data_IF_954004260801
#
_entry.id   IF_954004260801
#
_cell.length_a   1.000
_cell.length_b   1.000
_cell.length_c   1.000
_cell.angle_alpha   90.00
_cell.angle_beta   90.00
_cell.angle_gamma   90.00
#
_symmetry.space_group_name_H-M   'P 1'
#
loop_
_entity.id
_entity.type
_entity.pdbx_description
1 polymer ?
#
# COMPACT_ATOMS: atom_id res chain seq x y z
N UNK A 1 -8.13 25.59 -17.99
CA UNK A 1 -8.85 25.13 -17.46
C UNK A 1 -8.76 24.19 -17.66
N UNK A 2 -7.98 23.84 -17.45
CA UNK A 2 -8.14 23.27 -17.50
C UNK A 2 -8.37 22.26 -17.26
N UNK A 3 -8.29 22.42 -17.27
CA UNK A 3 -8.25 21.52 -16.51
C UNK A 3 -8.20 20.68 -16.84
N UNK A 4 -7.99 21.00 -16.50
CA UNK A 4 -7.55 19.66 -16.86
C UNK A 4 -7.57 18.96 -16.75
N UNK A 5 -7.08 18.88 -16.57
CA UNK A 5 -7.11 17.65 -16.43
C UNK A 5 -6.60 17.37 -16.41
N UNK A 6 -6.36 16.80 -16.46
CA UNK A 6 -6.42 16.04 -15.88
C UNK A 6 -6.38 15.10 -15.89
N UNK A 7 -6.05 14.66 -16.21
CA UNK A 7 -6.32 13.92 -15.80
C UNK A 7 -6.10 12.74 -15.53
N UNK A 8 -6.11 12.85 -14.83
CA UNK A 8 -6.48 12.34 -14.33
C UNK A 8 -6.34 10.74 -14.97
N UNK A 9 -5.31 10.60 -15.71
CA UNK A 9 -5.02 9.02 -16.26
C UNK A 9 -3.95 8.14 -15.39
N UNK A 10 -3.18 8.67 -14.44
CA UNK A 10 -1.95 8.05 -13.94
C UNK A 10 -2.43 8.58 -12.62
N UNK A 11 -2.44 7.13 -11.39
CA UNK A 11 -2.21 7.74 -10.10
C UNK A 11 -1.19 8.72 -9.51
N UNK A 12 -1.64 9.39 -8.80
CA UNK A 12 -0.65 10.85 -8.57
C UNK A 12 0.14 10.14 -7.04
N UNK A 13 1.09 10.21 -6.29
CA UNK A 13 1.89 9.60 -4.92
C UNK A 13 0.56 9.07 -4.13
N UNK A 14 -0.57 10.19 -4.19
CA UNK A 14 -1.28 10.18 -2.77
C UNK A 14 -2.45 9.16 -3.09
N UNK A 15 -2.68 8.87 -4.28
CA UNK A 15 -3.78 8.18 -4.87
C UNK A 15 -4.13 6.65 -4.05
N UNK A 16 -5.08 6.57 -3.47
CA UNK A 16 -5.27 5.10 -2.84
C UNK A 16 -6.48 4.39 -4.00
N UNK A 17 -5.64 3.22 -3.89
CA UNK A 17 -6.37 2.12 -4.77
C UNK A 17 -6.80 1.00 -4.02
N UNK A 18 -8.33 0.63 -3.72
CA UNK A 18 -9.06 -0.56 -2.64
C UNK A 18 -8.20 -1.19 -3.42
N UNK A 19 -7.87 -2.25 -2.37
CA UNK A 19 -6.89 -3.75 -2.66
C UNK A 19 -7.14 -4.49 -1.53
N UNK A 20 -7.92 -5.36 -1.59
CA UNK A 20 -7.36 -6.67 -0.44
C UNK A 20 -6.40 -7.54 -0.79
N UNK A 21 -5.60 -7.09 0.29
CA UNK A 21 -4.24 -8.61 -0.10
C UNK A 21 -3.70 -8.84 1.81
N UNK A 22 -3.21 -10.01 1.53
CA UNK A 22 -2.22 -10.24 2.56
C UNK A 22 -1.39 -9.52 2.94
N UNK A 23 -1.04 -9.40 4.69
CA UNK A 23 0.33 -8.54 5.17
C UNK A 23 1.13 -9.22 5.99
N UNK A 24 2.39 -9.53 5.93
CA UNK A 24 2.66 -10.06 7.31
C UNK A 24 3.46 -8.48 7.68
N UNK A 25 3.48 -8.52 8.87
CA UNK A 25 3.83 -7.18 9.47
C UNK A 25 5.22 -7.69 10.69
N UNK A 26 6.17 -7.08 10.81
CA UNK A 26 7.48 -6.99 11.89
C UNK A 26 7.47 -5.84 12.58
N UNK A 27 7.09 -6.18 13.41
CA UNK A 27 7.76 -4.45 14.39
C UNK A 27 9.18 -4.69 15.00
N UNK A 28 10.05 -5.54 15.16
CA UNK A 28 11.06 -5.95 15.85
C UNK A 28 11.33 -7.35 16.77
N UNK A 29 9.94 -7.18 17.38
CA UNK A 29 9.86 -8.29 18.30
C UNK A 29 8.92 -9.39 17.79
N UNK A 30 7.70 -8.89 17.43
CA UNK A 30 6.13 -9.78 16.86
C UNK A 30 6.60 -10.05 15.32
N UNK A 31 6.15 -10.83 14.99
CA UNK A 31 5.74 -10.87 13.67
C UNK A 31 4.14 -11.90 14.03
N UNK A 32 3.40 -10.83 12.68
CA UNK A 32 2.12 -10.81 12.95
C UNK A 32 1.31 -11.03 11.18
N UNK A 33 -0.06 -11.04 11.18
CA UNK A 33 -0.60 -11.18 10.10
C UNK A 33 -1.65 -10.20 9.96
N UNK A 34 -2.30 -9.52 8.42
CA UNK A 34 -3.16 -8.60 8.48
C UNK A 34 -3.61 -8.82 7.04
N UNK A 35 -4.29 -7.71 6.79
CA UNK A 35 -5.18 -7.59 5.36
C UNK A 35 -4.70 -5.83 5.38
N UNK A 36 -4.70 -6.07 4.46
CA UNK A 36 -4.35 -4.10 3.60
C UNK A 36 -6.04 -4.10 2.70
N UNK A 37 -6.29 -3.49 2.81
CA UNK A 37 -7.80 -2.14 2.42
C UNK A 37 -7.59 -1.43 1.43
N UNK A 38 -6.64 -0.55 1.55
CA UNK A 38 -6.05 0.19 0.29
C UNK A 38 -4.88 0.40 0.34
N UNK A 39 -4.32 0.96 -0.46
CA UNK A 39 -2.89 0.68 -1.13
C UNK A 39 -2.30 2.07 -1.72
N UNK A 40 -1.49 3.16 -1.73
CA UNK A 40 -1.19 3.99 -2.12
C UNK A 40 1.00 4.29 -2.53
N UNK A 41 1.18 4.90 -3.34
CA UNK A 41 2.55 5.29 -2.98
C UNK A 41 3.34 5.49 -2.06
N UNK A 42 2.62 5.95 -1.42
CA UNK A 42 2.88 6.82 0.18
C UNK A 42 3.06 5.81 1.33
N UNK A 43 1.49 4.30 1.05
CA UNK A 43 1.34 3.63 2.36
C UNK A 43 0.26 2.89 2.64
N UNK A 44 0.05 2.51 3.18
CA UNK A 44 -1.14 1.09 3.08
C UNK A 44 -2.01 1.11 4.86
N UNK A 45 -3.76 0.81 4.28
CA UNK A 45 -4.33 1.11 5.06
C UNK A 45 -3.95 -0.46 5.85
N UNK A 46 -4.18 -0.84 6.85
CA UNK A 46 -3.80 -2.44 7.50
C UNK A 46 -4.67 -2.79 8.45
N UNK A 47 -5.92 -3.73 8.54
CA UNK A 47 -5.80 -4.43 9.82
C UNK A 47 -5.07 -5.83 10.20
N UNK A 48 -4.96 -5.75 11.51
CA UNK A 48 -3.56 -6.52 11.51
C UNK A 48 -3.75 -7.04 13.27
N UNK A 49 -3.22 -8.59 13.23
CA UNK A 49 -3.13 -8.75 15.10
C UNK A 49 -2.01 -8.21 15.61
N UNK A 50 -1.33 -7.98 15.18
CA UNK A 50 0.58 -6.96 16.04
C UNK A 50 -0.83 -5.48 16.30
N UNK A 51 -0.41 -5.39 17.72
CA UNK A 51 -0.83 -4.25 18.57
C UNK A 51 0.44 -3.17 18.44
N UNK A 52 -0.09 -1.78 17.64
CA UNK A 52 0.92 -0.95 17.34
C UNK A 52 0.09 0.42 17.74
N UNK A 53 1.42 1.14 17.84
CA UNK A 53 1.00 2.83 18.65
C UNK A 53 1.75 3.64 17.04
N UNK A 54 0.81 5.12 17.58
CA UNK A 54 1.57 6.21 16.54
C UNK A 54 3.05 6.44 16.84
N UNK A 55 3.99 6.14 15.61
CA UNK A 55 5.05 6.43 15.41
C UNK A 55 5.87 5.24 15.62
N UNK A 56 5.33 3.73 15.54
CA UNK A 56 6.05 2.99 15.49
C UNK A 56 6.66 2.36 14.51
N UNK A 57 7.71 1.48 14.12
CA UNK A 57 8.51 1.06 12.89
C UNK A 57 8.06 -0.33 12.60
N UNK A 58 8.02 -0.62 11.67
CA UNK A 58 7.24 -1.52 10.55
C UNK A 58 8.16 -1.83 9.75
N UNK A 59 8.06 -3.17 9.78
CA UNK A 59 8.76 -3.95 8.45
C UNK A 59 7.35 -4.66 7.92
N UNK A 60 7.23 -4.51 6.07
CA UNK A 60 5.94 -4.83 5.49
C UNK A 60 6.44 -5.85 4.62
N UNK A 61 5.41 -6.76 4.27
CA UNK A 61 5.42 -7.71 3.04
C UNK A 61 3.98 -7.85 3.19
N UNK A 62 3.79 -7.31 1.54
CA UNK A 62 2.58 -7.43 1.15
C UNK A 62 2.51 -8.30 -0.16
N UNK A 63 1.46 -9.33 -0.17
CA UNK A 63 1.02 -10.00 -1.63
C UNK A 63 0.08 -9.95 -1.96
N UNK A 64 0.72 -9.61 -2.93
CA UNK A 64 -0.55 -8.61 -4.09
C UNK A 64 -1.54 -10.05 -4.55
N UNK A 65 -2.36 -9.88 -5.35
CA UNK A 65 -3.14 -10.55 -5.57
C UNK A 65 -2.98 -11.17 -7.33
N UNK A 66 -3.08 -12.34 -7.33
CA UNK A 66 -2.38 -12.98 -8.59
C UNK A 66 -2.83 -12.21 -10.04
N UNK A 67 -1.50 -12.45 -10.93
CA UNK A 67 -1.87 -11.69 -12.15
C UNK A 67 -0.50 -10.50 -11.98
N UNK A 68 -0.47 -10.13 -10.55
CA UNK A 68 0.95 -9.19 -10.51
C UNK A 68 2.19 -9.41 -10.78
N UNK A 69 3.24 -8.35 -11.89
CA UNK A 69 4.06 -9.14 -11.94
C UNK A 69 5.16 -9.48 -10.86
N UNK A 70 4.75 -9.17 -9.89
CA UNK A 70 5.83 -9.56 -8.86
C UNK A 70 4.93 -10.02 -7.41
N UNK A 71 4.40 -11.03 -7.12
CA UNK A 71 3.74 -11.56 -5.38
C UNK A 71 3.70 -11.05 -4.52
N UNK A 72 4.92 -10.28 -3.90
CA UNK A 72 5.78 -9.22 -3.00
C UNK A 72 5.73 -8.39 -3.27
N UNK A 73 5.84 -7.33 -2.16
CA UNK A 73 6.19 -6.11 -2.06
C UNK A 73 6.59 -5.95 -0.36
N UNK A 74 8.18 -5.59 -0.40
CA UNK A 74 8.65 -5.50 0.90
C UNK A 74 9.32 -4.18 1.27
N UNK A 75 8.51 -3.68 2.26
CA UNK A 75 8.63 -2.19 2.53
C UNK A 75 9.81 -2.50 3.83
N UNK A 76 11.12 -1.71 3.96
CA UNK A 76 12.13 -2.34 4.73
C UNK A 76 11.52 -1.03 6.11
N UNK A 77 10.81 0.06 5.76
CA UNK A 77 10.78 0.76 6.68
C UNK A 77 9.13 1.26 6.38
N UNK A 78 8.65 1.02 7.59
CA UNK A 78 6.86 1.94 7.32
C UNK A 78 6.59 2.67 9.00
N UNK A 79 6.24 3.39 9.16
CA UNK A 79 5.74 3.88 10.39
C UNK A 79 4.37 4.26 10.32
N UNK A 80 3.68 4.14 11.55
CA UNK A 80 2.42 4.19 11.97
C UNK A 80 2.02 5.48 12.23
N UNK A 81 0.95 6.08 11.35
CA UNK A 81 0.78 7.49 11.35
C UNK A 81 -0.52 7.59 12.43
N UNK A 82 -1.41 6.17 12.47
CA UNK A 82 -2.79 6.50 13.19
C UNK A 82 -3.24 5.25 13.30
N UNK A 83 -4.29 4.75 14.57
CA UNK A 83 -4.26 3.77 14.47
C UNK A 83 -5.99 3.77 15.34
N UNK A 84 -7.23 3.10 15.14
CA UNK A 84 -8.30 2.86 15.69
C UNK A 84 -8.42 1.44 15.44
N UNK A 85 -8.28 0.96 16.73
CA UNK A 85 -8.85 -0.57 17.04
C UNK A 85 -7.35 -1.88 16.23
N UNK A 86 -8.28 -1.90 16.20
CA UNK A 86 -6.89 -3.47 15.09
C UNK A 86 -6.32 -2.57 14.09
N UNK A 87 -7.23 -1.84 13.07
CA UNK A 87 -6.71 -0.87 11.78
C UNK A 87 -5.92 0.13 11.91
N UNK A 88 -4.86 0.18 11.22
CA UNK A 88 -3.62 1.36 11.16
C UNK A 88 -3.09 2.13 9.84
N UNK A 89 -3.07 3.20 10.04
CA UNK A 89 -2.56 3.46 8.37
C UNK A 89 -0.85 3.43 8.96
N UNK A 90 -0.12 3.42 7.77
CA UNK A 90 1.15 3.45 7.78
C UNK A 90 1.74 4.44 6.54
N UNK A 91 2.75 4.61 6.58
CA UNK A 91 3.39 5.73 5.65
C UNK A 91 4.63 4.63 5.38
N UNK A 92 5.39 4.59 3.73
CA UNK A 92 6.11 3.86 3.69
C UNK A 92 7.59 5.05 3.56
N UNK A 93 8.50 4.82 4.82
CA UNK A 93 9.50 5.17 4.59
C UNK A 93 11.12 5.04 3.53
N UNK A 94 10.66 3.89 3.65
CA UNK A 94 11.83 3.29 2.59
C UNK A 94 11.20 1.49 2.07
N UNK A 95 11.27 1.90 0.76
CA UNK A 95 11.07 0.68 -0.48
C UNK A 95 12.26 0.21 -1.34
N UNK A 96 12.78 -0.59 -1.36
CA UNK A 96 13.63 -0.99 -2.36
C UNK A 96 13.47 -0.79 -3.19
N UNK A 97 14.16 0.03 -4.05
CA UNK A 97 13.40 0.62 -5.39
C UNK A 97 13.21 -0.15 -6.15
N UNK A 98 13.66 -1.57 -6.71
CA UNK A 98 12.73 -2.73 -6.92
C UNK A 98 11.37 -2.91 -6.87
N UNK A 99 10.88 -2.94 -5.72
CA UNK A 99 9.77 -3.14 -5.17
C UNK A 99 9.06 -1.49 -5.26
N UNK A 100 9.65 -0.84 -5.06
CA UNK A 100 9.19 0.54 -5.49
C UNK A 100 8.44 0.70 -6.82
N UNK A 101 9.11 0.12 -7.71
CA UNK A 101 8.74 0.02 -9.12
C UNK A 101 7.64 -0.74 -9.34
N UNK A 102 7.30 -2.04 -8.81
CA UNK A 102 6.51 -2.77 -8.77
C UNK A 102 5.44 -2.34 -8.28
N UNK A 103 5.18 -2.19 -7.26
CA UNK A 103 3.89 -0.94 -6.61
C UNK A 103 3.78 0.22 -7.82
N UNK A 104 4.28 0.88 -8.11
CA UNK A 104 3.83 2.26 -8.99
C UNK A 104 3.25 1.29 -10.53
N UNK A 105 3.59 0.47 -10.45
CA UNK A 105 3.14 -0.51 -11.75
C UNK A 105 2.11 -1.50 -11.39
N UNK A 106 1.68 -1.84 -10.06
CA UNK A 106 0.76 -2.50 -10.37
C UNK A 106 -0.37 -1.35 -10.16
N UNK A 107 -0.45 -0.11 -9.22
CA UNK A 107 -1.12 0.89 -9.01
C UNK A 107 -2.04 1.48 -10.14
N UNK A 108 -0.69 1.72 -11.29
CA UNK A 108 -0.96 2.32 -12.49
C UNK A 108 -1.60 0.96 -13.13
N UNK A 109 -2.00 0.09 -13.18
CA UNK A 109 -2.37 -0.82 -13.79
C UNK A 109 -4.00 -1.34 -13.23
N UNK A 110 -4.55 -1.19 -11.81
CA UNK A 110 -5.73 -0.93 -11.61
C UNK A 110 -5.88 0.11 -11.77
N UNK A 111 -5.45 1.35 -11.79
CA UNK A 111 -5.91 2.71 -12.03
C UNK A 111 -6.66 2.70 -13.56
N UNK A 112 -5.77 2.11 -14.34
CA UNK A 112 -6.16 2.30 -16.17
C UNK A 112 -7.18 1.13 -16.17
N UNK A 113 -7.26 0.24 -15.58
CA UNK A 113 -8.36 -0.64 -15.86
C UNK A 113 -9.79 -0.27 -14.86
N UNK A 114 -9.75 0.71 -13.71
CA UNK A 114 -10.66 1.57 -13.25
C UNK A 114 -10.99 2.75 -14.31
N UNK A 115 -10.55 3.28 -14.85
CA UNK A 115 -10.55 4.13 -16.09
C UNK A 115 -11.73 3.41 -17.01
N UNK A 116 -10.99 2.14 -17.83
CA UNK A 116 -11.28 1.88 -18.84
C UNK A 116 -12.81 1.15 -18.39
N UNK A 117 -13.17 0.57 -17.04
CA UNK A 117 -14.50 0.06 -16.49
C UNK A 117 -15.46 1.40 -16.84
N UNK A 118 -14.82 2.43 -16.60
CA UNK A 118 -15.92 3.71 -16.56
C UNK A 118 -16.27 3.96 -17.83
N UNK A 119 -15.30 3.72 -19.17
CA UNK A 119 -15.72 3.78 -20.23
C UNK A 119 -17.01 2.86 -21.06
#
# INVERSE_FOLDING_TARGET
>A
MDCQQEPIVKPRAGERIALQCSIVIANGIQVGEGRVFDVSMRGCLVEGSVLVKVGDRLQLRLSLPEGAPDPSICVSLAVVRWVQGIRFGVEFMKVDERYRACLDRFITLQSDHWATAYD
#
